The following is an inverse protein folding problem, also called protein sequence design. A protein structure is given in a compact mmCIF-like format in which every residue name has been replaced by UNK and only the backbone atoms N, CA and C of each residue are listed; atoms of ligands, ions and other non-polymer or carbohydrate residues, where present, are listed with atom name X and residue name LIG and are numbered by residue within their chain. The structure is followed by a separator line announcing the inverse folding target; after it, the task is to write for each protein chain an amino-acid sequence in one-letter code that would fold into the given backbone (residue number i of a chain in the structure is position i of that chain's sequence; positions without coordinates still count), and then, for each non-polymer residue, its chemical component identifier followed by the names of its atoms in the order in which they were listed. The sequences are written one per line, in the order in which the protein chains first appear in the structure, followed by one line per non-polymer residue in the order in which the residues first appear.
data_IF_914160698260
#
_entry.id   IF_914160698260
#
_cell.length_a   1.000
_cell.length_b   1.000
_cell.length_c   1.000
_cell.angle_alpha   90.00
_cell.angle_beta   90.00
_cell.angle_gamma   90.00
#
_symmetry.space_group_name_H-M   'P 1'
#
loop_
_entity.id
_entity.type
_entity.pdbx_description
1 polymer ?
#
# COMPACT_ATOMS: atom_id res chain seq x y z
N UNK A 1 34.91 56.91 34.35
CA UNK A 1 35.52 55.67 35.56
C UNK A 1 34.32 55.27 36.23
N UNK A 2 33.19 54.63 35.77
CA UNK A 2 31.70 54.49 36.71
C UNK A 2 31.60 53.26 35.95
N UNK A 3 31.60 51.94 37.01
CA UNK A 3 30.46 50.33 36.38
C UNK A 3 28.94 51.12 36.57
N UNK A 4 28.31 50.46 35.76
CA UNK A 4 27.49 49.48 36.17
C UNK A 4 27.36 48.02 35.81
N UNK A 5 26.96 46.80 36.44
CA UNK A 5 26.59 45.48 35.77
C UNK A 5 24.95 45.76 35.53
N UNK A 6 24.46 45.03 34.75
CA UNK A 6 23.39 44.00 34.28
C UNK A 6 23.01 43.10 33.39
N UNK A 7 22.55 41.63 33.18
CA UNK A 7 21.85 40.68 34.50
C UNK A 7 22.14 39.87 33.51
N UNK A 8 22.56 38.79 34.38
CA UNK A 8 21.85 37.46 33.26
C UNK A 8 20.58 37.18 33.38
N UNK A 9 20.16 37.29 32.03
CA UNK A 9 18.63 36.82 31.88
C UNK A 9 18.61 35.65 31.36
N UNK A 10 18.20 34.97 32.92
CA UNK A 10 17.44 33.47 32.56
C UNK A 10 16.33 33.78 31.94
N UNK A 11 15.94 33.67 30.89
CA UNK A 11 14.37 33.55 30.05
C UNK A 11 14.21 32.56 29.35
N UNK A 12 13.07 31.44 30.27
CA UNK A 12 12.97 30.09 29.50
C UNK A 12 12.74 29.99 27.96
N UNK A 13 13.69 29.24 27.60
CA UNK A 13 13.17 28.81 26.33
C UNK A 13 11.86 27.81 26.28
N UNK A 14 11.05 28.12 26.06
CA UNK A 14 9.88 27.23 25.68
C UNK A 14 9.78 27.00 24.44
N UNK A 15 10.11 25.57 24.63
CA UNK A 15 10.29 24.56 23.17
C UNK A 15 9.26 24.33 23.35
N UNK A 16 8.10 24.78 22.47
CA UNK A 16 6.46 25.02 22.04
C UNK A 16 7.03 23.14 21.11
N UNK A 17 6.85 22.11 22.04
CA UNK A 17 7.39 21.00 20.89
C UNK A 17 5.64 20.83 20.28
N UNK A 18 5.52 21.28 18.69
CA UNK A 18 4.97 20.55 17.82
C UNK A 18 4.69 19.18 18.01
N UNK A 19 3.67 18.55 18.41
CA UNK A 19 3.01 17.46 18.07
C UNK A 19 2.70 17.18 16.73
N UNK A 20 3.33 17.28 15.77
CA UNK A 20 2.73 16.35 14.35
C UNK A 20 1.81 14.85 14.57
N UNK A 21 0.65 14.98 14.63
CA UNK A 21 -0.80 13.95 14.75
C UNK A 21 -0.34 13.72 13.06
N UNK A 22 0.76 12.78 12.25
CA UNK A 22 0.39 12.26 11.27
C UNK A 22 -0.76 10.98 11.50
N UNK A 23 -1.84 11.63 10.75
CA UNK A 23 -3.30 10.97 10.94
C UNK A 23 -3.05 9.91 9.52
N UNK A 24 -2.62 8.26 10.48
CA UNK A 24 -2.69 7.55 9.64
C UNK A 24 -3.82 7.30 8.95
N UNK A 25 -3.87 7.50 7.78
CA UNK A 25 -5.01 6.92 6.60
C UNK A 25 -4.87 5.93 6.95
N UNK A 26 -5.53 4.68 7.94
CA UNK A 26 -5.59 3.72 7.26
C UNK A 26 -5.28 3.62 6.04
N UNK A 27 -4.48 2.80 5.24
CA UNK A 27 -3.52 2.27 3.96
C UNK A 27 -4.99 2.51 3.17
N UNK A 28 -5.81 2.80 2.62
CA UNK A 28 -6.98 2.78 1.63
C UNK A 28 -6.30 1.87 0.87
N UNK A 29 -7.50 0.77 0.95
CA UNK A 29 -7.26 -0.43 -0.09
C UNK A 29 -7.54 0.49 -1.39
N UNK A 30 -6.52 0.47 -2.67
CA UNK A 30 -7.00 0.99 -3.44
C UNK A 30 -8.49 0.06 -4.68
N UNK A 31 -8.99 0.65 -5.33
CA UNK A 31 -9.79 -0.05 -5.62
C UNK A 31 -9.95 0.15 -7.17
N UNK A 32 -9.74 -1.58 -8.17
CA UNK A 32 -9.59 -1.09 -9.41
C UNK A 32 -10.46 -0.52 -9.48
N UNK A 33 -11.73 0.06 -9.48
CA UNK A 33 -12.66 0.91 -10.40
C UNK A 33 -12.43 1.85 -10.52
N UNK A 34 -11.53 2.21 -10.01
CA UNK A 34 -11.32 3.93 -9.84
C UNK A 34 -9.52 3.96 -10.84
N UNK A 35 -8.94 2.92 -11.10
CA UNK A 35 -7.96 2.87 -11.64
C UNK A 35 -7.89 2.08 -13.29
N UNK A 36 -7.41 2.60 -14.07
CA UNK A 36 -6.97 2.47 -15.52
C UNK A 36 -6.40 0.68 -15.13
N UNK A 37 -6.72 -0.19 -15.99
CA UNK A 37 -6.00 -1.37 -16.51
C UNK A 37 -4.11 -1.03 -16.14
N UNK A 38 -3.88 -0.05 -17.29
CA UNK A 38 -2.42 0.22 -16.89
C UNK A 38 -1.81 0.50 -15.40
N UNK A 39 -2.32 1.84 -14.95
CA UNK A 39 -2.45 1.32 -13.52
C UNK A 39 -2.58 0.74 -12.35
N UNK A 40 -3.23 0.02 -12.22
CA UNK A 40 -3.54 -1.57 -11.82
C UNK A 40 -2.45 -2.09 -11.73
N UNK A 41 -1.73 -3.03 -13.18
CA UNK A 41 -0.93 -3.18 -13.49
C UNK A 41 0.26 -2.41 -12.87
N UNK A 42 0.82 -1.28 -12.92
CA UNK A 42 1.90 -0.87 -12.57
C UNK A 42 1.98 -0.84 -11.12
N UNK A 43 0.60 -0.81 -10.16
CA UNK A 43 0.77 -0.75 -8.92
C UNK A 43 0.96 -2.14 -8.53
N UNK A 44 0.10 -3.43 -8.84
CA UNK A 44 1.06 -4.44 -8.12
C UNK A 44 2.32 -4.79 -9.08
N UNK A 45 2.73 -4.47 -10.03
CA UNK A 45 4.25 -4.27 -10.43
C UNK A 45 5.59 -4.04 -9.45
N UNK A 46 4.49 -2.29 -8.92
CA UNK A 46 5.68 -1.78 -8.06
C UNK A 46 5.71 -2.58 -6.37
N UNK A 47 4.84 -3.01 -5.80
CA UNK A 47 4.72 -3.55 -5.02
C UNK A 47 4.69 -5.44 -4.67
N UNK A 48 4.61 -5.70 -5.96
CA UNK A 48 4.77 -7.18 -5.65
C UNK A 48 3.54 -7.82 -5.53
N UNK A 49 3.18 -7.73 -4.69
CA UNK A 49 2.27 -8.13 -4.09
C UNK A 49 1.17 -6.97 -3.16
N UNK A 50 -0.17 -6.69 -4.05
CA UNK A 50 -1.17 -5.59 -3.63
C UNK A 50 -2.92 -6.34 -3.08
N UNK A 51 -3.05 -5.82 -1.95
CA UNK A 51 -4.53 -6.16 -1.92
C UNK A 51 -4.99 -5.07 -2.38
N UNK A 52 -6.29 -5.30 -3.54
CA UNK A 52 -6.84 -4.06 -4.08
C UNK A 52 -8.64 -4.44 -4.14
N UNK A 53 -9.28 -3.67 -4.09
CA UNK A 53 -11.16 -3.24 -4.04
C UNK A 53 -11.45 -3.84 -5.19
N UNK A 54 -11.92 -4.71 -5.64
CA UNK A 54 -12.40 -4.97 -6.69
C UNK A 54 -14.29 -4.72 -7.02
N UNK A 55 -14.84 -4.60 -5.70
CA UNK A 55 -16.50 -4.52 -6.12
C UNK A 55 -16.79 -3.75 -4.83
N UNK A 56 -17.91 -3.45 -4.44
CA UNK A 56 -18.67 -2.73 -3.16
C UNK A 56 -18.01 -3.27 -2.21
N UNK A 57 -18.15 -4.56 -2.00
CA UNK A 57 -17.90 -5.88 -0.83
C UNK A 57 -16.92 -6.66 -1.24
N UNK A 58 -16.05 -6.37 -1.94
CA UNK A 58 -14.91 -7.87 -2.91
C UNK A 58 -13.86 -7.45 -3.16
N UNK A 59 -12.75 -7.87 -2.64
CA UNK A 59 -11.52 -7.49 -2.44
C UNK A 59 -10.51 -8.86 -2.73
N UNK A 60 -9.55 -8.68 -3.25
CA UNK A 60 -8.38 -9.66 -3.17
C UNK A 60 -7.09 -9.20 -3.07
N UNK A 61 -6.11 -9.91 -3.04
CA UNK A 61 -4.32 -10.00 -3.29
C UNK A 61 -3.98 -10.54 -4.59
N UNK A 62 -3.60 -9.21 -5.20
CA UNK A 62 -2.76 -9.58 -6.54
C UNK A 62 -1.42 -9.39 -6.27
N UNK A 63 -0.55 -10.20 -7.29
CA UNK A 63 0.77 -10.26 -7.07
C UNK A 63 1.05 -10.68 -8.79
N UNK A 64 2.30 -10.08 -8.82
CA UNK A 64 2.95 -9.91 -10.07
C UNK A 64 2.79 -11.34 -10.94
N UNK A 65 2.96 -11.45 -12.23
CA UNK A 65 2.70 -12.68 -12.83
C UNK A 65 3.98 -13.66 -12.39
N UNK A 66 5.24 -12.72 -12.94
CA UNK A 66 6.83 -13.60 -12.50
C UNK A 66 6.97 -13.37 -10.76
N UNK A 67 7.00 -14.19 -9.89
CA UNK A 67 7.71 -14.00 -8.56
C UNK A 67 7.24 -15.22 -7.85
N UNK A 68 7.71 -14.69 -6.60
CA UNK A 68 7.67 -15.65 -5.45
C UNK A 68 6.73 -15.25 -4.21
N UNK A 69 5.89 -14.68 -4.66
CA UNK A 69 4.82 -14.01 -3.58
C UNK A 69 3.88 -14.98 -3.68
N UNK A 70 3.65 -16.30 -4.11
CA UNK A 70 3.00 -17.01 -3.46
C UNK A 70 3.77 -17.98 -2.66
N UNK A 71 2.71 -18.96 -2.25
CA UNK A 71 3.14 -19.75 -1.32
C UNK A 71 3.42 -21.25 -1.98
N UNK A 72 4.10 -21.83 -1.84
CA UNK A 72 3.66 -23.60 -2.41
C UNK A 72 2.34 -24.41 -1.34
N UNK A 73 1.58 -24.69 -2.16
CA UNK A 73 1.51 -24.84 -3.51
C UNK A 73 1.26 -24.21 -4.64
N UNK A 74 0.37 -23.17 -4.21
CA UNK A 74 0.10 -22.16 -5.05
C UNK A 74 0.68 -21.40 -6.16
N UNK A 75 0.05 -20.82 -7.50
CA UNK A 75 0.25 -20.30 -8.60
C UNK A 75 0.16 -18.97 -8.93
N UNK A 76 0.86 -18.32 -9.53
CA UNK A 76 0.08 -17.15 -9.90
C UNK A 76 -0.94 -17.81 -11.23
N UNK A 77 -2.37 -17.43 -10.75
CA UNK A 77 -3.34 -17.78 -11.67
C UNK A 77 -3.87 -16.72 -12.13
N UNK A 78 -4.56 -16.50 -13.44
CA UNK A 78 -4.91 -15.12 -14.14
C UNK A 78 -6.18 -15.14 -14.01
N UNK A 79 -6.57 -14.17 -13.13
CA UNK A 79 -7.96 -13.48 -13.25
C UNK A 79 -8.44 -12.40 -13.94
N UNK A 80 -9.51 -11.94 -14.31
CA UNK A 80 -10.58 -10.38 -14.80
C UNK A 80 -10.72 -9.60 -13.56
N UNK A 81 -10.38 -8.82 -13.18
CA UNK A 81 -11.41 -7.66 -12.19
C UNK A 81 -11.77 -6.45 -13.39
N UNK A 82 -12.90 -5.65 -12.29
CA UNK A 82 -13.54 -3.91 -13.55
C UNK A 82 -12.47 -3.03 -13.30
N UNK A 83 -12.19 -2.49 -14.05
CA UNK A 83 -11.27 -1.27 -13.97
C UNK A 83 -11.88 -0.33 -14.55
N UNK A 84 -11.72 1.36 -14.54
CA UNK A 84 -12.20 2.53 -14.85
C UNK A 84 -12.35 1.82 -16.38
N UNK A 85 -11.25 1.72 -17.16
CA UNK A 85 -11.75 1.59 -18.67
C UNK A 85 -11.90 -0.09 -19.33
N UNK A 86 -12.31 -0.34 -18.77
CA UNK A 86 -12.88 -1.68 -18.84
C UNK A 86 -12.56 -3.21 -18.19
N UNK A 87 -12.42 -4.56 -18.86
CA UNK A 87 -11.93 -5.37 -17.42
C UNK A 87 -10.51 -5.69 -17.68
N UNK A 88 -9.54 -5.49 -16.75
CA UNK A 88 -8.15 -6.27 -16.62
C UNK A 88 -8.08 -7.37 -15.86
N UNK A 89 -6.91 -7.84 -16.81
CA UNK A 89 -5.96 -9.05 -16.27
C UNK A 89 -5.18 -8.98 -15.34
N UNK A 90 -5.21 -9.45 -14.54
CA UNK A 90 -4.40 -9.37 -13.18
C UNK A 90 -3.96 -10.90 -12.69
N UNK A 91 -3.09 -11.67 -11.69
CA UNK A 91 -3.05 -12.65 -11.07
C UNK A 91 -3.20 -13.05 -9.83
N UNK A 92 -3.78 -13.72 -9.15
CA UNK A 92 -3.47 -14.18 -7.91
C UNK A 92 -3.19 -15.24 -7.51
N UNK A 93 -2.45 -15.69 -6.41
CA UNK A 93 -2.51 -17.31 -6.02
C UNK A 93 -3.46 -17.98 -5.77
N UNK A 94 -3.27 -19.44 -6.61
CA UNK A 94 -4.56 -20.33 -6.72
C UNK A 94 -3.81 -21.23 -6.25
N UNK A 95 -4.03 -22.63 -5.76
CA UNK A 95 -3.86 -24.21 -5.83
C UNK A 95 -3.76 -24.46 -7.34
N UNK A 96 -3.34 -25.38 -8.55
CA UNK A 96 -3.32 -25.30 -9.43
C UNK A 96 -4.48 -27.04 -9.46
N UNK A 97 -5.24 -26.84 -10.38
CA UNK A 97 -6.67 -28.09 -10.33
C UNK A 97 -5.69 -29.45 -10.48
N UNK A 98 -4.75 -29.39 -10.54
CA UNK A 98 -3.78 -30.59 -11.52
C UNK A 98 -3.04 -31.08 -10.06
N UNK A 99 -2.94 -30.86 -9.03
CA UNK A 99 -1.43 -30.92 -8.15
C UNK A 99 -2.03 -32.69 -8.06
N UNK A 100 -1.38 -33.60 -7.87
CA UNK A 100 -1.30 -35.39 -7.57
C UNK A 100 -1.26 -34.74 -5.93
N UNK A 101 -2.19 -35.17 -5.43
CA UNK A 101 -1.65 -35.32 -3.37
C UNK A 101 -1.43 -36.00 -3.43
N UNK A 102 -0.40 -35.47 -2.25
CA UNK A 102 1.04 -36.31 -2.24
C UNK A 102 0.76 -36.90 -0.69
#
# INVERSE_FOLDING_TARGET
MRTPSIAFLAGNLLSASTLLCAANAAHARPDTRAMTCAQTQALIKSDHAVVLTTGPDTYDRFVRQFGNECDWPEVPISTTVPAKDGECRVYRCEEPVDLPDR
#
